data_IF_574214765996
#
_entry.id   IF_574214765996
#
_cell.length_a   1.000
_cell.length_b   1.000
_cell.length_c   1.000
_cell.angle_alpha   90.00
_cell.angle_beta   90.00
_cell.angle_gamma   90.00
#
_symmetry.space_group_name_H-M   'P 1'
#
loop_
_entity.id
_entity.type
_entity.pdbx_description
1 polymer ?
#
# COMPACT_ATOMS: atom_id res chain seq x y z
N UNK A 1 2.05 -8.90 23.71
CA UNK A 1 1.22 -7.55 23.09
C UNK A 1 1.51 -7.29 21.66
N UNK A 2 0.89 -8.09 20.91
CA UNK A 2 0.47 -7.77 18.79
C UNK A 2 0.92 -6.29 18.67
N UNK A 3 1.85 -6.06 18.57
CA UNK A 3 2.28 -4.78 17.38
C UNK A 3 2.11 -4.66 16.14
N UNK A 4 0.85 -3.50 15.46
CA UNK A 4 0.82 -3.22 14.28
C UNK A 4 1.39 -2.17 13.46
N UNK A 5 1.80 -2.87 12.36
CA UNK A 5 2.55 -1.81 11.55
C UNK A 5 1.63 -1.50 10.11
N UNK A 6 1.35 -0.34 9.71
CA UNK A 6 1.03 0.01 8.81
C UNK A 6 1.89 0.98 7.64
N UNK A 7 2.20 0.14 6.28
CA UNK A 7 3.28 0.68 5.59
C UNK A 7 2.76 1.13 4.55
N UNK A 8 2.78 2.66 3.80
CA UNK A 8 1.85 2.67 2.59
C UNK A 8 2.77 3.61 1.53
N UNK A 9 2.16 3.55 0.57
CA UNK A 9 2.27 4.50 -0.26
C UNK A 9 1.06 5.19 -0.85
N UNK A 10 1.31 6.68 -1.17
CA UNK A 10 0.21 7.47 -1.42
C UNK A 10 0.33 8.35 -2.40
N UNK A 11 -0.74 8.65 -3.36
CA UNK A 11 -0.52 9.77 -4.24
C UNK A 11 -1.42 10.88 -4.63
N UNK A 12 -1.21 11.82 -3.89
CA UNK A 12 -1.98 13.05 -3.84
C UNK A 12 -1.95 13.69 -4.84
N UNK A 13 -2.43 14.80 -5.02
CA UNK A 13 -3.12 15.51 -6.90
C UNK A 13 -3.47 15.03 -7.75
N UNK A 14 -2.91 14.81 -9.16
CA UNK A 14 -3.96 14.12 -9.82
C UNK A 14 -4.41 12.56 -9.87
N UNK A 15 -5.27 12.32 -10.01
CA UNK A 15 -5.59 10.72 -9.57
C UNK A 15 -6.55 10.02 -10.89
N UNK A 16 -7.04 9.23 -10.82
CA UNK A 16 -7.81 8.50 -11.74
C UNK A 16 -8.73 7.94 -10.98
N UNK A 17 -10.37 8.99 -10.65
CA UNK A 17 -11.02 8.64 -9.73
C UNK A 17 -12.44 8.51 -10.38
N UNK A 18 -12.88 7.25 -10.25
CA UNK A 18 -14.61 7.09 -11.35
C UNK A 18 -14.45 7.24 -12.30
N UNK A 19 -14.15 7.19 -13.42
CA UNK A 19 -13.54 7.56 -14.41
C UNK A 19 -13.55 8.94 -15.19
N UNK A 20 -12.36 9.52 -14.22
CA UNK A 20 -12.03 10.81 -14.83
C UNK A 20 -11.02 10.90 -14.02
N UNK A 21 -9.74 12.38 -14.57
CA UNK A 21 -9.03 12.42 -13.49
C UNK A 21 -9.44 13.53 -12.64
N UNK A 22 -8.82 13.56 -11.04
CA UNK A 22 -9.55 14.29 -10.27
C UNK A 22 -7.95 14.91 -9.38
N UNK A 23 -8.70 16.33 -9.17
CA UNK A 23 -7.19 16.59 -8.12
C UNK A 23 -7.41 15.98 -6.40
N UNK A 24 -6.45 15.38 -5.68
CA UNK A 24 -7.18 15.02 -4.72
C UNK A 24 -6.17 15.63 -3.37
N UNK A 25 -6.75 16.45 -2.52
CA UNK A 25 -5.81 16.63 -1.30
C UNK A 25 -4.83 15.79 -0.57
N UNK A 26 -6.08 14.57 -0.50
CA UNK A 26 -4.86 13.23 0.18
C UNK A 26 -5.55 11.87 -0.64
N UNK A 27 -4.22 11.31 -0.90
CA UNK A 27 -4.46 10.40 -1.92
C UNK A 27 -5.95 9.04 -1.21
N UNK A 28 -6.23 8.46 -1.96
CA UNK A 28 -6.99 7.32 -1.55
C UNK A 28 -6.44 6.38 -0.49
N UNK A 29 -5.07 6.25 -0.55
CA UNK A 29 -4.52 5.07 -0.39
C UNK A 29 -4.03 5.40 1.16
N UNK A 30 -4.17 6.72 1.05
CA UNK A 30 -3.79 7.53 2.55
C UNK A 30 -4.74 7.30 3.32
N UNK A 31 -6.02 7.39 3.22
CA UNK A 31 -7.41 7.46 3.59
C UNK A 31 -7.52 6.19 4.25
N UNK A 32 -7.46 4.80 3.50
CA UNK A 32 -7.50 3.50 3.93
C UNK A 32 -6.44 3.17 5.22
N UNK A 33 -5.24 3.64 5.05
CA UNK A 33 -4.32 3.50 5.89
C UNK A 33 -4.66 4.34 7.14
N UNK A 34 -5.13 5.21 7.14
CA UNK A 34 -5.17 6.11 8.60
C UNK A 34 -7.04 5.58 9.23
N UNK A 35 -7.77 4.92 8.23
CA UNK A 35 -8.70 4.00 8.94
C UNK A 35 -8.59 2.68 9.66
N UNK A 36 -7.59 1.94 8.90
CA UNK A 36 -7.07 0.85 9.95
C UNK A 36 -6.37 0.97 10.86
N UNK A 37 -5.29 2.58 11.05
CA UNK A 37 -4.82 3.11 11.94
C UNK A 37 -5.61 2.62 13.13
N UNK A 38 -6.72 3.88 12.84
CA UNK A 38 -7.94 4.08 14.03
C UNK A 38 -8.39 2.94 14.55
N UNK A 39 -8.79 1.78 13.85
CA UNK A 39 -8.92 0.80 14.24
C UNK A 39 -8.49 -0.60 14.83
N UNK A 40 -7.75 -0.36 14.36
CA UNK A 40 -6.23 -1.53 14.96
C UNK A 40 -5.53 -0.88 16.21
N UNK A 41 -5.08 0.55 16.08
CA UNK A 41 -4.06 0.94 16.58
C UNK A 41 -2.63 0.74 16.01
N UNK A 42 -2.12 0.74 16.45
CA UNK A 42 -0.25 1.05 16.02
C UNK A 42 0.63 1.70 15.15
N UNK A 43 1.34 1.69 14.20
CA UNK A 43 2.23 2.74 13.72
C UNK A 43 1.88 2.66 12.37
N UNK A 44 2.17 4.02 11.87
CA UNK A 44 2.14 4.54 9.87
C UNK A 44 3.00 4.59 9.92
N UNK A 45 3.88 3.84 8.56
CA UNK A 45 4.88 4.04 8.11
C UNK A 45 4.50 4.47 6.61
N UNK A 46 4.88 5.99 6.14
CA UNK A 46 4.67 6.36 4.89
C UNK A 46 6.08 6.51 3.64
N UNK A 47 5.51 5.78 2.59
CA UNK A 47 7.02 5.52 2.00
C UNK A 47 7.14 6.73 0.95
N UNK A 48 8.20 7.03 1.01
CA UNK A 48 8.31 8.91 -0.02
C UNK A 48 9.72 8.26 -1.10
N UNK A 49 9.29 8.47 -1.95
CA UNK A 49 10.61 8.21 -3.30
C UNK A 49 11.44 9.44 -2.83
N UNK A 50 12.87 9.70 -3.17
CA UNK A 50 13.76 10.43 -3.26
C UNK A 50 13.44 11.13 -5.06
N UNK A 51 12.98 10.55 -6.02
CA UNK A 51 12.85 10.97 -7.20
C UNK A 51 11.06 11.45 -7.37
N UNK A 52 10.29 12.28 -7.13
CA UNK A 52 9.45 12.63 -7.63
C UNK A 52 8.08 12.05 -9.36
N UNK A 53 7.70 11.62 -9.28
CA UNK A 53 6.76 11.18 -10.08
C UNK A 53 6.09 12.58 -10.79
N UNK A 54 6.06 12.65 -11.80
CA UNK A 54 4.62 13.63 -12.76
C UNK A 54 3.90 14.19 -12.00
N UNK A 55 3.67 15.22 -11.99
CA UNK A 55 2.25 15.87 -11.43
C UNK A 55 1.32 15.35 -12.15
N UNK A 56 1.35 15.55 -13.68
CA UNK A 56 0.72 14.89 -14.64
C UNK A 56 0.24 13.24 -14.49
N UNK A 57 -0.95 12.82 -14.01
CA UNK A 57 -1.61 11.31 -14.22
C UNK A 57 -0.93 10.77 -15.41
N UNK A 58 -1.17 11.05 -16.15
CA UNK A 58 -1.01 10.10 -17.79
C UNK A 58 0.89 9.41 -17.71
N UNK A 59 1.79 11.03 -17.21
CA UNK A 59 3.19 10.80 -17.59
C UNK A 59 3.19 9.95 -16.78
N UNK A 60 2.99 9.75 -14.79
CA UNK A 60 3.05 8.92 -13.93
C UNK A 60 2.73 7.72 -14.28
N UNK A 61 1.48 7.22 -15.04
CA UNK A 61 1.62 5.97 -15.36
C UNK A 61 2.33 5.43 -15.95
N UNK A 62 3.00 5.91 -17.48
CA UNK A 62 4.46 5.68 -18.34
C UNK A 62 5.54 5.42 -17.48
N UNK A 63 5.84 6.08 -16.40
CA UNK A 63 6.77 6.37 -15.44
C UNK A 63 6.73 5.18 -14.54
N UNK A 64 5.43 4.49 -13.88
CA UNK A 64 5.16 3.56 -13.05
C UNK A 64 5.32 2.27 -13.81
N UNK A 65 4.78 2.40 -15.30
CA UNK A 65 5.24 1.47 -16.48
C UNK A 65 6.83 0.85 -16.66
N UNK A 66 7.28 1.73 -16.73
CA UNK A 66 8.69 2.00 -17.26
C UNK A 66 9.31 1.16 -16.15
N UNK A 67 9.27 1.39 -14.55
CA UNK A 67 9.25 1.12 -13.16
C UNK A 67 9.02 -0.54 -13.65
N UNK A 68 8.02 -1.46 -13.98
CA UNK A 68 7.61 -2.70 -13.40
C UNK A 68 8.14 -3.06 -14.28
N UNK A 69 8.38 -2.46 -15.49
CA UNK A 69 9.35 -3.56 -16.69
C UNK A 69 10.73 -3.64 -15.91
N UNK A 70 11.22 -2.33 -15.78
CA UNK A 70 13.03 -3.03 -15.30
C UNK A 70 12.82 -3.02 -14.20
N UNK A 71 12.12 -4.01 -13.31
CA UNK A 71 12.27 -3.80 -11.85
C UNK A 71 12.62 -2.94 -11.04
N UNK A 72 12.19 -1.94 -11.12
CA UNK A 72 13.00 -1.08 -10.77
C UNK A 72 12.80 -0.98 -9.21
N UNK A 73 13.47 -0.62 -8.08
CA UNK A 73 13.70 -0.43 -7.05
C UNK A 73 14.29 1.38 -6.55
N UNK A 74 13.38 2.21 -6.83
CA UNK A 74 13.12 3.43 -6.50
C UNK A 74 13.68 3.81 -5.39
N UNK A 75 15.08 4.90 -4.81
CA UNK A 75 14.92 4.79 -4.02
C UNK A 75 14.45 5.84 -2.86
N UNK A 76 14.48 5.78 -1.35
CA UNK A 76 13.07 6.22 -0.75
C UNK A 76 14.11 7.46 0.25
N UNK A 77 12.97 8.15 0.91
CA UNK A 77 13.82 9.29 1.50
C UNK A 77 13.90 8.80 2.91
N UNK A 78 13.63 7.64 2.98
CA UNK A 78 13.74 7.39 4.74
C UNK A 78 13.44 5.93 4.30
N UNK A 79 13.89 4.86 5.42
CA UNK A 79 13.43 3.52 5.37
C UNK A 79 13.53 3.40 7.17
N UNK A 80 12.57 1.97 6.93
CA UNK A 80 12.22 1.00 8.29
C UNK A 80 13.10 0.08 7.84
N UNK A 81 14.08 -0.43 8.76
CA UNK A 81 14.62 -1.18 8.78
C UNK A 81 14.30 -2.37 9.88
N UNK A 82 13.77 -1.90 10.66
CA UNK A 82 13.47 -3.27 12.30
C UNK A 82 11.74 -3.22 12.12
N UNK A 83 11.27 -4.69 11.77
CA UNK A 83 9.79 -4.55 12.34
C UNK A 83 9.63 -5.58 13.28
N UNK A 84 11.11 -5.95 14.18
CA UNK A 84 10.76 -7.16 15.20
C UNK A 84 9.61 -6.34 16.72
N UNK A 85 9.08 -5.27 16.66
CA UNK A 85 8.00 -4.81 18.00
C UNK A 85 6.44 -5.56 17.32
N UNK A 86 6.52 -5.91 15.56
CA UNK A 86 5.01 -5.60 15.67
C UNK A 86 4.97 -7.46 14.67
N UNK A 87 3.65 -7.62 14.97
CA UNK A 87 3.35 -8.80 14.31
C UNK A 87 2.47 -8.87 13.72
N UNK A 88 1.60 -7.72 13.38
CA UNK A 88 0.74 -7.43 11.57
C UNK A 88 0.95 -6.72 11.13
N UNK A 89 1.15 -6.54 9.96
CA UNK A 89 1.42 -5.76 8.91
C UNK A 89 1.08 -5.61 7.43
N UNK A 90 0.37 -4.42 7.51
CA UNK A 90 -0.99 -3.98 6.51
C UNK A 90 0.25 -3.05 5.77
N UNK A 91 -0.03 -3.61 4.17
CA UNK A 91 1.07 -3.16 3.22
C UNK A 91 -0.12 -2.05 2.18
N UNK A 92 -0.26 -0.99 2.03
CA UNK A 92 -1.45 -0.60 1.62
C UNK A 92 -0.69 0.29 0.00
N UNK A 93 -1.22 0.09 -1.01
CA UNK A 93 -0.81 0.67 -2.08
C UNK A 93 -1.86 0.90 -2.87
N UNK A 94 -1.85 2.11 -4.22
CA UNK A 94 -2.26 1.99 -5.10
C UNK A 94 -2.53 1.19 -6.07
N UNK A 95 -3.00 0.41 -6.99
CA UNK A 95 -3.39 -0.99 -7.96
C UNK A 95 -2.12 0.03 -9.01
N UNK A 96 -1.10 -0.06 -9.49
CA UNK A 96 -0.20 0.31 -10.19
C UNK A 96 0.25 -0.64 -10.81
N UNK A 97 -0.57 -0.70 -12.51
CA UNK A 97 -0.47 -1.96 -13.56
C UNK A 97 -0.09 -3.43 -13.16
N UNK A 98 -1.45 -3.61 -12.11
CA UNK A 98 -1.85 -4.93 -11.67
C UNK A 98 -1.31 -4.96 -10.25
N UNK A 99 -0.02 -4.41 -9.49
CA UNK A 99 0.36 -4.49 -8.00
C UNK A 99 0.86 -3.48 -7.30
N UNK A 100 1.53 -3.70 -6.46
CA UNK A 100 1.97 -2.14 -5.66
C UNK A 100 3.18 -1.70 -6.50
N UNK A 101 2.95 0.07 -6.24
CA UNK A 101 4.44 0.54 -6.86
C UNK A 101 5.57 -0.06 -6.51
N UNK A 102 6.35 -0.30 -7.08
CA UNK A 102 8.05 -0.43 -6.82
C UNK A 102 8.37 0.00 -6.24
N UNK A 103 8.33 1.39 -5.71
CA UNK A 103 8.64 1.46 -4.09
C UNK A 103 8.71 1.23 -3.13
N UNK A 104 7.15 0.27 -3.19
CA UNK A 104 6.63 -0.36 -2.16
C UNK A 104 7.88 -1.67 -2.01
N UNK A 105 7.75 -2.11 -2.92
CA UNK A 105 9.30 -3.19 -3.14
C UNK A 105 10.18 -2.57 -2.34
N UNK A 106 10.99 -1.60 -3.14
CA UNK A 106 12.28 -1.13 -2.42
C UNK A 106 12.32 -1.12 -0.70
N UNK A 107 11.16 -0.80 -0.15
CA UNK A 107 10.83 -0.94 1.25
C UNK A 107 11.13 -2.56 1.68
N UNK A 108 9.85 -3.12 1.53
CA UNK A 108 9.86 -4.49 2.21
C UNK A 108 10.84 -5.18 2.00
N UNK A 109 11.54 -5.50 0.65
CA UNK A 109 12.98 -6.57 0.49
C UNK A 109 14.07 -6.18 1.71
N UNK A 110 13.96 -4.82 1.95
CA UNK A 110 15.33 -4.32 3.50
C UNK A 110 14.52 -5.26 5.09
N UNK A 111 13.26 -5.74 5.12
CA UNK A 111 12.81 -6.43 6.35
C UNK A 111 12.73 -7.57 6.09
N UNK A 112 13.27 -7.72 7.39
CA UNK A 112 12.91 -9.56 8.05
C UNK A 112 11.21 -10.08 8.28
N UNK A 113 10.64 -10.68 7.49
CA UNK A 113 8.86 -11.06 7.69
C UNK A 113 9.20 -12.06 8.46
N UNK A 114 9.92 -13.33 8.93
CA UNK A 114 9.58 -14.36 9.20
C UNK A 114 8.76 -14.43 10.68
N UNK A 115 8.18 -15.41 10.63
CA UNK A 115 7.08 -15.31 12.06
C UNK A 115 5.99 -14.20 11.20
N UNK A 116 6.12 -13.32 10.69
CA UNK A 116 4.68 -12.03 10.69
C UNK A 116 3.66 -12.78 9.41
N UNK A 117 2.47 -11.61 10.29
CA UNK A 117 1.72 -11.78 9.45
C UNK A 117 1.12 -10.66 8.30
N UNK A 118 1.06 -10.88 7.08
CA UNK A 118 1.02 -9.39 6.08
C UNK A 118 -0.29 -9.50 5.30
N UNK A 119 -0.83 -8.58 5.14
CA UNK A 119 -1.92 -8.13 4.36
C UNK A 119 -2.04 -6.90 3.21
N UNK A 120 -1.97 -7.46 2.07
CA UNK A 120 -2.10 -6.41 0.84
C UNK A 120 -3.48 -5.43 1.23
N UNK A 121 -3.44 -4.29 1.03
CA UNK A 121 -4.41 -3.14 0.91
C UNK A 121 -4.22 -2.58 -0.30
N UNK A 122 -5.22 -2.61 -1.09
CA UNK A 122 -5.09 -1.98 -2.99
C UNK A 122 -6.60 -1.27 -2.17
N UNK A 123 -5.92 0.26 -3.40
CA UNK A 123 -7.09 1.39 -3.69
C UNK A 123 -6.75 0.98 -5.01
N UNK A 124 -7.85 1.10 -6.14
CA UNK A 124 -7.93 0.76 -7.51
C UNK A 124 -9.21 1.83 -8.18
N UNK A 125 -9.20 1.49 -8.95
CA UNK A 125 -10.13 1.62 -10.73
C UNK A 125 -10.74 0.72 -11.05
N UNK A 126 -10.98 -0.71 -10.56
CA UNK A 126 -11.62 -1.76 -11.33
C UNK A 126 -10.48 -2.71 -10.99
N UNK A 127 -9.22 -2.72 -10.62
CA UNK A 127 -8.02 -3.99 -10.88
C UNK A 127 -8.73 -4.92 -9.56
N UNK A 128 -9.41 -4.38 -8.65
CA UNK A 128 -9.29 -5.20 -7.39
C UNK A 128 -8.11 -5.09 -6.60
N UNK A 129 -7.34 -6.92 -5.95
CA UNK A 129 -6.32 -6.65 -5.48
C UNK A 129 -5.31 -6.92 -6.32
N UNK A 130 -5.45 -7.24 -8.00
CA UNK A 130 -4.38 -7.70 -8.69
C UNK A 130 -3.13 -8.84 -8.38
N UNK A 131 -2.14 -8.67 -8.26
CA UNK A 131 -1.06 -9.49 -8.27
C UNK A 131 -1.00 -9.01 -6.46
N UNK A 132 -1.07 -7.91 -6.03
CA UNK A 132 -0.89 -7.92 -4.88
C UNK A 132 -0.34 -8.67 -3.60
N UNK A 133 -1.10 -9.90 -3.77
CA UNK A 133 -1.11 -10.74 -2.66
C UNK A 133 0.03 -11.63 -2.46
N UNK A 134 0.44 -12.18 -4.27
CA UNK A 134 1.60 -12.74 -5.02
C UNK A 134 2.75 -11.70 -4.52
N UNK A 135 2.91 -10.80 -5.08
CA UNK A 135 3.87 -9.88 -4.78
C UNK A 135 4.72 -10.07 -3.35
N UNK A 136 3.54 -10.13 -2.05
CA UNK A 136 3.71 -10.06 -0.75
C UNK A 136 4.20 -11.08 -0.63
N UNK A 137 3.89 -12.04 -1.74
CA UNK A 137 4.57 -13.70 -0.78
C UNK A 137 6.04 -13.61 -1.52
N UNK A 138 6.30 -12.95 -2.56
CA UNK A 138 7.86 -13.13 -3.04
C UNK A 138 8.40 -12.25 -2.42
N UNK A 139 7.63 -10.71 -1.93
CA UNK A 139 9.06 -9.78 -1.16
C UNK A 139 9.11 -9.89 0.03
N UNK A 140 8.14 -10.86 1.00
CA UNK A 140 7.89 -10.92 2.38
C UNK A 140 8.10 -12.51 2.73
N UNK A 141 9.27 -12.96 2.45
CA UNK A 141 9.48 -14.15 2.48
C UNK A 141 9.67 -14.59 3.81
N UNK A 142 8.99 -15.82 4.65
CA UNK A 142 8.67 -16.26 5.27
C UNK A 142 7.64 -15.85 6.20
N UNK A 143 6.79 -15.03 6.10
CA UNK A 143 5.33 -14.39 6.60
C UNK A 143 4.28 -14.77 6.09
N UNK A 144 3.50 -15.59 6.70
CA UNK A 144 1.48 -15.59 6.49
C UNK A 144 1.06 -14.26 5.66
N UNK A 145 0.93 -14.35 4.89
CA UNK A 145 -0.09 -13.86 3.92
C UNK A 145 -1.55 -13.97 3.78
N UNK A 146 -2.14 -13.18 4.67
CA UNK A 146 -3.68 -12.96 4.75
C UNK A 146 -4.68 -12.67 3.52
N UNK A 147 -5.74 -12.78 4.32
CA UNK A 147 -6.52 -12.47 2.74
C UNK A 147 -6.67 -10.79 3.12
N UNK A 148 -6.57 -10.30 1.97
CA UNK A 148 -6.33 -8.74 1.97
C UNK A 148 -7.55 -8.20 1.37
N UNK A 149 -7.50 -6.70 1.14
CA UNK A 149 -8.38 -5.62 1.45
C UNK A 149 -8.53 -5.07 -0.13
N UNK A 150 -9.53 -5.21 -0.93
CA UNK A 150 -9.60 -4.13 -2.08
C UNK A 150 -10.04 -2.92 -2.13
N UNK A 151 -10.29 -1.62 -2.09
CA UNK A 151 -10.95 -0.93 -1.74
C UNK A 151 -11.24 -0.28 -3.34
N UNK A 152 -12.30 0.35 -3.86
CA UNK A 152 -11.82 0.90 -5.09
C UNK A 152 -12.11 3.06 -5.32
N UNK A 153 -11.35 3.08 -5.49
CA UNK A 153 -11.03 4.77 -4.99
C UNK A 153 -12.08 6.02 -4.82
N UNK A 154 -12.71 5.58 -5.61
CA UNK A 154 -13.96 6.38 -5.81
C UNK A 154 -15.00 6.62 -4.07
N UNK A 155 -14.76 5.22 -3.47
CA UNK A 155 -15.22 4.72 -2.38
C UNK A 155 -14.31 5.09 -1.27
N UNK A 156 -12.98 5.46 -1.20
CA UNK A 156 -12.18 5.40 -0.41
C UNK A 156 -12.57 5.89 0.66
N UNK A 157 -13.23 7.25 0.86
CA UNK A 157 -13.80 8.17 2.02
C UNK A 157 -14.56 7.96 2.65
N UNK A 158 -15.60 6.82 1.96
CA UNK A 158 -16.34 6.38 2.67
C UNK A 158 -16.23 4.92 3.28
N UNK A 159 -15.50 4.09 3.22
CA UNK A 159 -15.13 3.28 3.52
C UNK A 159 -14.57 2.62 5.10
N UNK A 160 -15.11 3.38 5.43
CA UNK A 160 -14.18 3.05 7.00
C UNK A 160 -14.74 2.18 8.09
N UNK A 161 -16.44 2.21 7.57
CA UNK A 161 -17.14 0.65 8.61
C UNK A 161 -16.28 -0.47 8.07
N UNK A 162 -16.27 -0.62 6.71
CA UNK A 162 -15.77 -1.50 5.79
C UNK A 162 -14.35 -1.74 6.19
N UNK A 163 -13.24 -1.54 6.30
CA UNK A 163 -11.73 -0.79 6.34
C UNK A 163 -11.80 -1.63 7.97
N UNK A 164 -12.44 -0.97 8.56
CA UNK A 164 -11.88 -1.07 10.26
C UNK A 164 -12.64 -2.22 10.36
N UNK A 165 -13.38 -2.81 10.18
CA UNK A 165 -14.06 -4.71 9.91
C UNK A 165 -13.26 -5.61 9.77
N UNK A 166 -12.67 -5.41 8.52
CA UNK A 166 -12.05 -6.47 8.18
C UNK A 166 -10.39 -6.14 8.34
N UNK A 167 -9.68 -4.77 8.98
CA UNK A 167 -8.96 -4.73 9.80
C UNK A 167 -9.26 -5.59 11.16
N UNK A 168 -9.89 -5.43 11.68
CA UNK A 168 -10.14 -5.79 13.17
C UNK A 168 -10.11 -7.40 13.02
N UNK A 169 -10.70 -7.85 12.10
CA UNK A 169 -10.82 -9.40 12.20
C UNK A 169 -9.31 -9.95 11.33
N UNK A 170 -8.58 -9.31 10.90
CA UNK A 170 -7.61 -9.28 10.64
C UNK A 170 -6.03 -9.79 11.51
N UNK A 171 -6.49 -9.03 12.68
CA UNK A 171 -5.63 -9.32 14.00
C UNK A 171 -5.97 -9.92 15.28
N UNK A 172 -6.86 -10.50 15.01
CA UNK A 172 -7.77 -12.04 15.91
C UNK A 172 -6.90 -12.90 16.08
#
# INVERSE_FOLDING_TARGET
MSGNLIIYYSRKGQNYVNGSIRELSKGNTEIVAEFIQKAVGGDLFEIETVKEYSKDYMACTEEAQEELRAKARPELKRYLDDISEYDNIFVCGPCWWGTFPMAVLTQLERLDFTGKKVFAVMTHEGSGLGGSERTLKASCKGATVGRGLAVHGADAARSEATVAAWAKKSVE
#
